data_IF_112122957523
#
_entry.id   IF_112122957523
#
_cell.length_a   1.000
_cell.length_b   1.000
_cell.length_c   1.000
_cell.angle_alpha   90.00
_cell.angle_beta   90.00
_cell.angle_gamma   90.00
#
_symmetry.space_group_name_H-M   'P 1'
#
loop_
_entity.id
_entity.type
_entity.pdbx_description
1 polymer ?
#
# COMPACT_ATOMS: atom_id res chain seq x y z
N UNK A 1 -3.37 -17.55 -7.39
CA UNK A 1 -2.38 -17.12 -7.59
C UNK A 1 -1.83 -16.01 -6.63
N UNK A 2 -0.70 -16.13 -5.76
CA UNK A 2 -0.11 -15.50 -5.00
C UNK A 2 0.99 -14.45 -6.29
N UNK A 3 0.57 -13.36 -6.58
CA UNK A 3 1.09 -12.14 -7.31
C UNK A 3 2.29 -12.01 -6.02
N UNK A 4 3.77 -12.05 -6.32
CA UNK A 4 5.39 -12.23 -5.88
C UNK A 4 5.47 -10.58 -6.06
N UNK A 5 4.75 -10.22 -5.21
CA UNK A 5 5.15 -8.77 -4.78
C UNK A 5 6.89 -8.75 -4.18
N UNK A 6 7.13 -7.94 -5.21
CA UNK A 6 8.54 -7.03 -4.89
C UNK A 6 8.65 -6.17 -3.74
N UNK A 7 9.08 -6.65 -2.44
CA UNK A 7 9.36 -6.14 -1.47
C UNK A 7 10.90 -5.51 -1.10
N UNK A 8 10.96 -4.52 -0.14
CA UNK A 8 11.81 -4.06 0.26
C UNK A 8 11.89 -3.77 1.73
N UNK A 9 13.39 -3.62 2.70
CA UNK A 9 13.30 -3.79 3.78
C UNK A 9 12.59 -2.35 4.35
N UNK A 10 13.05 -1.57 5.14
CA UNK A 10 12.36 -0.74 6.02
C UNK A 10 13.78 0.50 5.96
N UNK A 11 14.87 -0.23 6.39
CA UNK A 11 15.77 0.50 5.82
C UNK A 11 16.13 0.75 4.44
N UNK A 12 15.57 -0.35 3.37
CA UNK A 12 15.62 0.46 2.06
C UNK A 12 14.59 1.41 1.75
N UNK A 13 13.31 0.83 1.97
CA UNK A 13 12.46 2.31 2.17
C UNK A 13 13.18 3.45 2.38
N UNK A 14 13.46 3.42 3.59
CA UNK A 14 14.16 4.45 4.27
C UNK A 14 15.44 5.36 3.81
N UNK A 15 16.39 4.64 3.06
CA UNK A 15 16.78 5.34 2.09
C UNK A 15 16.52 5.90 0.72
N UNK A 16 15.43 5.20 -0.11
CA UNK A 16 14.69 5.70 -1.26
C UNK A 16 13.75 7.16 -0.65
N UNK A 17 13.43 7.31 0.08
CA UNK A 17 12.41 8.21 0.85
C UNK A 17 13.45 9.90 1.65
N UNK A 18 14.78 9.11 1.86
CA UNK A 18 15.62 10.25 2.36
C UNK A 18 14.92 10.63 3.82
N UNK A 19 14.55 9.51 4.50
CA UNK A 19 14.50 9.09 5.99
C UNK A 19 14.83 7.89 6.99
N UNK A 20 15.05 8.30 8.16
CA UNK A 20 15.38 7.28 9.01
C UNK A 20 14.21 6.08 8.99
N UNK A 21 14.57 4.67 8.90
CA UNK A 21 13.95 3.56 9.73
C UNK A 21 12.70 3.86 10.53
N UNK A 22 12.96 4.70 11.54
CA UNK A 22 12.10 5.58 12.27
C UNK A 22 10.64 5.53 12.08
N UNK A 23 10.84 6.79 10.56
CA UNK A 23 9.98 7.33 10.29
C UNK A 23 9.09 6.34 9.20
N UNK A 24 10.17 5.23 8.67
CA UNK A 24 9.15 4.41 7.73
C UNK A 24 8.31 3.47 8.63
N UNK A 25 8.69 3.26 10.03
CA UNK A 25 7.51 2.76 10.78
C UNK A 25 6.68 3.98 11.19
N UNK A 26 6.70 4.84 11.54
CA UNK A 26 5.53 6.43 11.40
C UNK A 26 4.55 6.02 10.12
N UNK A 27 5.30 6.16 9.07
CA UNK A 27 4.07 6.10 8.13
C UNK A 27 3.46 4.73 7.88
N UNK A 28 4.19 3.70 8.02
CA UNK A 28 2.97 2.31 8.30
C UNK A 28 2.00 2.70 8.66
N UNK A 29 2.27 3.30 10.77
CA UNK A 29 1.46 3.79 11.53
C UNK A 29 0.38 4.71 10.80
N UNK A 30 0.96 5.49 9.86
CA UNK A 30 -0.32 6.75 9.90
C UNK A 30 -0.75 6.77 8.84
N UNK A 31 -1.01 5.33 8.03
CA UNK A 31 -1.23 4.45 6.96
C UNK A 31 -0.94 5.49 5.18
N UNK A 32 0.42 6.49 5.65
CA UNK A 32 0.66 6.55 4.31
C UNK A 32 1.55 5.27 3.78
N UNK A 33 2.18 4.67 4.48
CA UNK A 33 2.62 2.89 3.86
C UNK A 33 1.70 1.97 4.71
N UNK A 34 1.84 0.83 3.91
CA UNK A 34 1.64 -0.20 4.57
C UNK A 34 3.06 -1.06 4.44
N UNK A 35 3.11 -2.53 5.39
CA UNK A 35 3.81 -3.21 5.46
C UNK A 35 3.29 -5.07 5.25
N UNK A 36 4.14 -5.61 4.58
CA UNK A 36 3.68 -6.95 4.21
C UNK A 36 4.57 -8.19 4.71
N UNK A 37 4.22 -9.24 5.23
CA UNK A 37 5.06 -10.36 5.61
C UNK A 37 6.73 -10.11 4.11
N UNK A 38 7.68 -9.99 4.17
CA UNK A 38 8.64 -10.25 3.41
C UNK A 38 9.50 -11.87 3.19
N UNK A 39 10.17 -11.67 2.36
CA UNK A 39 10.72 -13.02 2.06
C UNK A 39 11.09 -13.84 3.46
N UNK A 40 11.99 -12.96 4.11
CA UNK A 40 12.80 -13.05 5.56
C UNK A 40 12.25 -13.59 6.70
N UNK A 41 10.75 -13.43 6.49
CA UNK A 41 9.72 -13.53 7.18
C UNK A 41 9.51 -11.94 8.36
N UNK A 42 10.25 -11.10 7.88
CA UNK A 42 10.19 -9.88 8.82
C UNK A 42 9.56 -8.99 8.09
N UNK A 43 8.55 -7.57 8.65
CA UNK A 43 7.80 -6.97 7.85
C UNK A 43 8.91 -6.05 6.58
N UNK A 44 7.91 -5.71 5.18
CA UNK A 44 9.20 -5.43 4.17
C UNK A 44 7.60 -4.57 3.63
N UNK A 45 8.27 -3.73 2.87
CA UNK A 45 7.49 -2.72 2.15
C UNK A 45 7.42 -2.76 0.50
N UNK A 46 6.45 -2.91 0.43
CA UNK A 46 5.90 -3.39 -1.22
C UNK A 46 6.79 -2.05 -2.08
N UNK A 47 7.59 -2.69 -2.74
CA UNK A 47 8.82 -2.03 -3.74
C UNK A 47 7.70 -0.37 -4.47
N UNK A 48 6.53 -1.32 -5.31
CA UNK A 48 5.50 0.18 -5.82
C UNK A 48 4.81 1.32 -5.46
N UNK A 49 4.61 0.82 -4.27
CA UNK A 49 4.12 1.92 -3.09
C UNK A 49 5.14 3.04 -3.20
N UNK A 50 6.42 3.16 -3.51
CA UNK A 50 7.68 3.81 -3.22
C UNK A 50 7.82 4.54 -4.85
N UNK A 51 7.13 5.35 -5.46
CA UNK A 51 6.95 5.92 -6.81
C UNK A 51 7.86 6.85 -6.70
N UNK A 52 8.48 7.28 -8.06
CA UNK A 52 9.32 8.38 -8.64
C UNK A 52 8.50 9.62 -9.16
N UNK A 53 8.50 10.76 -8.06
CA UNK A 53 8.03 12.29 -8.31
C UNK A 53 8.61 12.89 -9.37
N UNK A 54 8.15 14.21 -8.62
CA UNK A 54 8.94 15.48 -9.50
C UNK A 54 10.46 15.38 -8.84
N UNK A 55 10.52 15.53 -7.19
CA UNK A 55 11.54 15.51 -6.53
C UNK A 55 11.97 14.47 -6.15
N UNK A 56 12.26 13.42 -6.78
CA UNK A 56 12.84 12.18 -6.24
C UNK A 56 11.59 10.95 -5.93
N UNK A 57 12.41 10.01 -4.57
CA UNK A 57 11.27 8.70 -4.53
C UNK A 57 10.24 9.88 -3.52
N UNK A 58 9.22 9.30 -3.43
CA UNK A 58 7.83 9.59 -3.06
C UNK A 58 6.65 8.38 -2.68
N UNK A 59 6.29 8.36 -1.12
CA UNK A 59 5.14 7.58 -1.28
C UNK A 59 4.45 7.36 -1.83
N UNK A 60 3.28 6.49 -2.37
CA UNK A 60 2.00 6.52 -3.62
C UNK A 60 1.41 7.38 -3.04
N UNK A 61 0.93 8.42 -3.34
CA UNK A 61 -0.13 9.61 -3.29
C UNK A 61 -1.15 9.20 -2.68
N UNK A 62 -2.08 8.47 -3.62
CA UNK A 62 -3.05 8.05 -3.65
C UNK A 62 -3.54 6.84 -2.75
N UNK A 63 -2.54 6.12 -1.97
CA UNK A 63 -2.61 4.92 -1.16
C UNK A 63 -3.02 5.73 0.44
N UNK A 64 -2.96 6.43 0.74
CA UNK A 64 -3.66 6.85 2.37
C UNK A 64 -5.21 6.89 2.38
N UNK A 65 -5.69 7.20 1.19
CA UNK A 65 -7.14 7.19 1.11
C UNK A 65 -7.77 6.24 1.27
N UNK A 66 -7.01 4.80 0.78
CA UNK A 66 -7.82 3.75 0.52
C UNK A 66 -7.42 2.91 2.01
N UNK A 67 -6.13 2.80 2.49
CA UNK A 67 -5.73 2.75 3.54
C UNK A 67 -6.66 2.97 4.46
N UNK A 68 -6.79 3.87 4.80
CA UNK A 68 -7.59 5.00 6.07
C UNK A 68 -9.43 4.16 6.01
N UNK A 69 -9.66 3.95 4.72
CA UNK A 69 -11.01 3.37 4.41
C UNK A 69 -11.19 2.59 4.83
N UNK A 70 -10.41 1.29 4.49
CA UNK A 70 -10.06 0.11 4.80
C UNK A 70 -10.09 -0.03 6.37
N UNK A 71 -9.27 0.66 7.24
CA UNK A 71 -9.18 0.48 8.47
C UNK A 71 -10.62 1.19 9.10
N UNK A 72 -11.23 2.28 8.65
CA UNK A 72 -12.48 3.03 8.96
C UNK A 72 -13.51 1.38 9.16
N UNK A 73 -13.79 0.97 8.07
CA UNK A 73 -14.68 -0.63 7.56
C UNK A 73 -13.88 -1.44 8.22
N UNK A 74 -12.71 -1.40 9.47
CA UNK A 74 -12.48 -2.85 10.20
C UNK A 74 -11.16 -3.57 10.01
N UNK A 75 -10.67 -3.49 8.92
CA UNK A 75 -9.94 -4.79 8.34
C UNK A 75 -8.75 -4.06 9.07
N UNK A 76 -8.10 -5.72 9.32
CA UNK A 76 -6.44 -6.05 9.78
C UNK A 76 -5.84 -5.03 8.72
N UNK A 77 -4.72 -5.14 9.26
CA UNK A 77 -3.39 -4.73 7.83
C UNK A 77 -3.17 -5.85 7.26
N UNK A 78 -3.74 -7.28 7.39
CA UNK A 78 -2.82 -8.12 6.53
C UNK A 78 -4.38 -8.16 5.40
N UNK A 79 -5.25 -8.29 6.19
CA UNK A 79 -6.76 -8.04 5.15
C UNK A 79 -6.94 -7.07 4.36
N UNK A 80 -6.16 -5.67 4.80
CA UNK A 80 -5.91 -4.50 4.01
C UNK A 80 -4.83 -4.86 2.68
N UNK A 81 -4.26 -5.30 3.01
CA UNK A 81 -3.32 -5.82 1.94
C UNK A 81 -3.33 -6.69 1.06
N UNK A 82 -4.36 -8.08 1.56
CA UNK A 82 -4.72 -9.17 0.67
C UNK A 82 -5.93 -8.53 -0.09
N UNK A 83 -6.80 -7.36 0.38
CA UNK A 83 -7.88 -7.50 -0.59
C UNK A 83 -7.01 -6.11 -1.49
N UNK A 84 -5.95 -5.32 -1.35
CA UNK A 84 -5.12 -4.13 -2.28
C UNK A 84 -4.21 -5.19 -3.56
N UNK A 85 -4.26 -6.76 -3.29
CA UNK A 85 -3.99 -7.37 -4.07
C UNK A 85 -4.94 -8.28 -4.52
N UNK A 86 -6.13 -8.85 -4.49
CA UNK A 86 -7.08 -9.30 -4.90
C UNK A 86 -7.81 -8.50 -6.28
N UNK A 87 -8.15 -8.76 -7.46
CA UNK A 87 -9.01 -8.64 -8.26
C UNK A 87 -10.31 -8.87 -7.93
N UNK A 88 -10.34 -7.31 -8.25
CA UNK A 88 -11.97 -6.98 -7.99
C UNK A 88 -12.96 -6.83 -9.42
N UNK A 89 -14.13 -7.32 -9.20
CA UNK A 89 -14.47 -7.49 -10.32
C UNK A 89 -15.69 -6.47 -11.00
N UNK A 90 -15.50 -5.03 -10.07
CA UNK A 90 -15.91 -3.93 -10.87
C UNK A 90 -14.69 -2.93 -11.28
N UNK A 91 -13.43 -3.64 -10.69
CA UNK A 91 -12.19 -2.84 -11.72
C UNK A 91 -12.12 -3.73 -12.94
N UNK A 92 -12.07 -5.09 -12.94
CA UNK A 92 -11.45 -5.73 -13.50
C UNK A 92 -10.02 -6.39 -13.43
N UNK A 93 -8.99 -5.73 -12.25
CA UNK A 93 -7.66 -5.94 -11.77
C UNK A 93 -7.84 -5.56 -10.64
N UNK A 94 -6.42 -5.27 -10.14
CA UNK A 94 -6.27 -5.40 -8.41
C UNK A 94 -6.74 -3.85 -8.11
N UNK A 95 -6.66 -3.67 -6.84
CA UNK A 95 -6.59 -2.00 -6.61
C UNK A 95 -5.77 -1.95 -6.30
N UNK A 96 -4.76 -2.69 -6.07
CA UNK A 96 -3.42 -1.96 -6.27
C UNK A 96 -2.60 -1.49 -7.36
N UNK A 97 -2.95 -2.20 -8.65
CA UNK A 97 -2.57 -2.00 -9.90
C UNK A 97 -3.38 -0.50 -10.90
N UNK A 98 -4.67 -0.59 -10.13
CA UNK A 98 -5.74 0.74 -9.93
C UNK A 98 -4.97 2.39 -9.73
N UNK A 99 -4.60 2.18 -8.46
CA UNK A 99 -4.04 2.95 -7.47
C UNK A 99 -2.39 3.49 -8.53
N UNK A 100 -1.96 2.78 -8.93
CA UNK A 100 -0.22 2.56 -10.00
C UNK A 100 -0.89 3.37 -10.94
N UNK A 101 -2.25 2.88 -11.60
CA UNK A 101 -2.72 3.92 -12.27
C UNK A 101 -3.74 5.19 -12.30
N UNK A 102 -3.06 5.71 -11.11
CA UNK A 102 -3.75 7.06 -10.61
C UNK A 102 -5.44 6.66 -10.49
N UNK A 103 -5.82 5.60 -10.81
CA UNK A 103 -7.48 5.50 -10.14
C UNK A 103 -8.55 5.39 -9.12
N UNK A 104 -7.95 6.00 -8.13
CA UNK A 104 -8.33 6.41 -6.91
C UNK A 104 -9.50 6.11 -6.57
N UNK A 105 -10.09 6.90 -6.90
CA UNK A 105 -11.66 7.63 -6.81
C UNK A 105 -12.39 6.33 -7.16
N UNK A 106 -12.18 5.22 -8.34
CA UNK A 106 -12.64 4.23 -7.96
C UNK A 106 -12.76 3.05 -7.04
N UNK A 107 -11.05 3.23 -6.89
CA UNK A 107 -10.86 2.00 -5.69
C UNK A 107 -11.21 2.30 -4.70
N UNK A 108 -11.43 3.83 -3.88
CA UNK A 108 -11.95 4.45 -3.13
C UNK A 108 -13.86 4.08 -2.70
N UNK A 109 -13.92 4.01 -3.91
CA UNK A 109 -15.67 4.12 -4.30
C UNK A 109 -16.21 2.36 -3.69
N UNK A 110 -15.00 1.11 -4.19
CA UNK A 110 -15.38 0.14 -3.50
C UNK A 110 -15.19 -0.24 -1.93
N UNK A 111 -13.68 0.60 -1.90
CA UNK A 111 -13.68 0.13 -0.59
C UNK A 111 -14.81 1.04 0.04
N UNK A 112 -14.95 2.05 0.24
CA UNK A 112 -16.15 2.33 1.44
C UNK A 112 -17.90 2.03 1.21
N UNK A 113 -17.25 0.54 0.49
CA UNK A 113 -18.89 -0.27 -0.01
C UNK A 113 -18.69 -1.37 0.98
N UNK A 114 -17.17 -1.81 1.46
CA UNK A 114 -16.87 -2.90 2.17
C UNK A 114 -17.14 -2.75 3.72
N UNK A 115 -18.58 -2.78 4.53
CA UNK A 115 -19.07 -2.63 5.65
C UNK A 115 -18.36 -4.02 5.71
N UNK A 116 -17.38 -4.17 6.83
CA UNK A 116 -17.09 -5.75 7.46
C UNK A 116 -17.79 -5.50 9.20
#
# INVERSE_FOLDING_TARGET
>A
MTQNVETISFEEAGRLLGVEERRIKQFVRDHVLFAVKGESGKPAIPREIIVLGANGWEPLFSLPGTLTLLEDDGFTPEEAAAWLYTVQDELGETPMEALLKGRHHKVNSIASTLAF
#
